data_IF_755815436739
#
_entry.id   IF_755815436739
#
_cell.length_a   1.000
_cell.length_b   1.000
_cell.length_c   1.000
_cell.angle_alpha   90.00
_cell.angle_beta   90.00
_cell.angle_gamma   90.00
#
_symmetry.space_group_name_H-M   'P 1'
#
loop_
_entity.id
_entity.type
_entity.pdbx_description
1 polymer ?
#
# COMPACT_ATOMS: atom_id res chain seq x y z
N UNK A 1 -21.26 -4.41 -9.65
CA UNK A 1 -20.71 -3.61 -11.13
C UNK A 1 -19.83 -3.23 -10.24
N UNK A 2 -18.50 -3.56 -10.45
CA UNK A 2 -17.35 -3.06 -9.52
C UNK A 2 -17.08 -1.63 -10.63
N UNK A 3 -17.35 -0.50 -9.84
CA UNK A 3 -17.13 0.60 -10.52
C UNK A 3 -16.12 1.26 -11.17
N UNK A 4 -14.74 0.99 -10.56
CA UNK A 4 -13.61 1.36 -10.79
C UNK A 4 -12.67 0.15 -10.97
N UNK A 5 -11.71 0.18 -11.75
CA UNK A 5 -10.78 -1.44 -11.58
C UNK A 5 -9.20 -1.03 -11.56
N UNK A 6 -9.16 0.33 -11.26
CA UNK A 6 -7.51 0.80 -10.55
C UNK A 6 -8.34 2.25 -9.84
N UNK A 7 -7.65 1.61 -8.55
CA UNK A 7 -7.57 2.76 -7.35
C UNK A 7 -6.24 3.21 -7.14
N UNK A 8 -5.73 4.46 -6.60
CA UNK A 8 -4.55 4.71 -6.57
C UNK A 8 -4.60 5.91 -4.96
N UNK A 9 -3.71 5.24 -4.37
CA UNK A 9 -3.45 5.90 -2.85
C UNK A 9 -2.11 6.56 -2.54
N UNK A 10 -1.75 7.26 -1.75
CA UNK A 10 -0.84 7.83 -1.05
C UNK A 10 -0.65 7.63 0.35
N UNK A 11 0.31 6.55 0.59
CA UNK A 11 0.83 7.01 2.67
C UNK A 11 1.82 7.64 2.46
N UNK A 12 1.52 8.61 3.46
CA UNK A 12 2.62 9.70 4.05
C UNK A 12 3.83 8.76 5.47
N UNK A 13 4.75 8.59 5.62
CA UNK A 13 5.13 7.83 6.52
C UNK A 13 5.67 9.22 7.38
N UNK A 14 5.19 8.77 8.70
CA UNK A 14 5.35 9.86 9.79
C UNK A 14 7.39 10.17 10.27
N UNK A 15 7.26 11.39 9.68
CA UNK A 15 8.20 12.11 9.49
C UNK A 15 8.99 11.64 11.45
N UNK A 16 10.42 11.52 11.70
CA UNK A 16 10.90 11.64 12.63
C UNK A 16 11.33 12.69 13.27
N UNK A 17 11.57 13.16 14.75
CA UNK A 17 11.51 14.28 15.50
C UNK A 17 12.61 15.53 14.77
N UNK A 18 13.57 15.26 13.44
CA UNK A 18 14.62 15.76 12.77
C UNK A 18 14.23 16.38 11.47
N UNK A 19 12.85 16.03 10.78
CA UNK A 19 12.18 17.10 9.79
C UNK A 19 11.60 17.75 10.00
N UNK A 20 12.11 18.91 8.73
CA UNK A 20 11.07 20.01 9.23
C UNK A 20 10.02 19.97 8.35
N UNK A 21 8.91 20.44 9.34
CA UNK A 21 7.65 20.84 9.09
C UNK A 21 7.50 21.82 7.77
N UNK A 22 6.62 21.02 6.38
CA UNK A 22 6.77 22.52 5.03
C UNK A 22 6.66 21.97 4.03
N UNK A 23 7.03 20.25 3.74
CA UNK A 23 7.91 20.16 2.20
C UNK A 23 6.33 19.86 1.85
N UNK A 24 5.11 19.77 2.43
CA UNK A 24 4.32 19.23 1.53
C UNK A 24 2.79 19.81 2.56
N UNK A 25 1.33 19.55 2.05
CA UNK A 25 0.31 19.96 2.91
C UNK A 25 -0.55 18.43 2.23
N UNK A 26 -1.74 18.10 3.01
CA UNK A 26 -2.77 17.51 2.50
C UNK A 26 -4.32 18.47 2.62
N UNK A 27 -5.04 18.21 1.11
CA UNK A 27 -5.67 18.71 1.22
C UNK A 27 -7.15 17.40 1.26
N UNK A 28 -8.29 17.51 2.17
CA UNK A 28 -9.30 16.81 2.01
C UNK A 28 -10.53 17.38 1.73
N UNK A 29 -10.37 18.49 1.12
CA UNK A 29 -11.68 19.48 0.65
C UNK A 29 -12.56 19.29 -0.58
N UNK A 30 -11.24 18.54 -1.58
CA UNK A 30 -12.00 18.46 -3.08
C UNK A 30 -12.16 17.15 -3.09
N UNK A 31 -13.65 16.68 -2.21
CA UNK A 31 -14.28 15.30 -3.00
C UNK A 31 -14.90 15.64 -4.37
N UNK A 32 -14.24 13.77 -4.93
CA UNK A 32 -14.16 13.14 -4.41
C UNK A 32 -12.64 12.28 -4.27
N UNK A 33 -11.69 13.38 -4.46
CA UNK A 33 -10.54 12.84 -4.46
C UNK A 33 -9.58 13.92 -3.82
N UNK A 34 -8.60 13.26 -2.89
CA UNK A 34 -7.99 14.01 -2.26
C UNK A 34 -6.57 14.70 -2.51
N UNK A 35 -6.17 15.84 -2.56
CA UNK A 35 -4.84 16.42 -3.27
C UNK A 35 -3.73 16.64 -2.52
N UNK A 36 -2.73 15.97 -2.82
CA UNK A 36 -0.99 16.06 -2.07
C UNK A 36 -0.53 17.47 -2.73
N UNK A 37 -0.24 18.31 -2.10
CA UNK A 37 0.87 19.45 -2.70
C UNK A 37 2.17 18.95 -2.11
N UNK A 38 3.23 19.57 -2.95
CA UNK A 38 4.73 19.16 -2.42
C UNK A 38 4.94 20.84 -2.95
N UNK A 39 5.89 21.35 -1.73
CA UNK A 39 6.40 22.44 -1.51
C UNK A 39 7.94 22.39 -2.15
N UNK A 40 8.81 22.75 -3.11
CA UNK A 40 10.24 22.29 -3.01
C UNK A 40 10.79 24.04 -2.39
N UNK A 41 11.36 23.72 -1.40
CA UNK A 41 12.10 24.95 -0.70
C UNK A 41 13.36 25.49 -2.01
N UNK A 42 13.25 26.88 -1.94
CA UNK A 42 14.40 27.72 -2.66
C UNK A 42 15.45 27.01 -2.62
N UNK A 43 16.28 27.18 -3.35
CA UNK A 43 17.61 26.89 -3.01
C UNK A 43 17.99 28.88 -2.96
N UNK A 44 19.25 29.41 -2.00
CA UNK A 44 19.46 30.66 -2.03
C UNK A 44 20.34 30.57 -2.73
N UNK A 45 21.17 29.83 -3.38
CA UNK A 45 22.24 30.02 -4.23
C UNK A 45 22.06 30.16 -5.75
N UNK A 46 20.49 29.99 -6.10
CA UNK A 46 20.10 30.04 -7.51
C UNK A 46 20.18 31.76 -7.65
N UNK A 47 20.29 32.15 -6.92
CA UNK A 47 20.08 33.72 -6.79
C UNK A 47 18.59 34.67 -7.01
N UNK A 48 18.50 35.85 -7.70
CA UNK A 48 17.45 36.27 -7.87
C UNK A 48 16.18 36.16 -8.20
N UNK A 49 16.48 35.50 -9.77
CA UNK A 49 15.49 35.10 -10.58
C UNK A 49 15.37 33.62 -10.46
N UNK A 50 13.86 33.43 -10.10
CA UNK A 50 13.42 32.30 -10.32
C UNK A 50 12.02 31.91 -11.11
N UNK A 51 12.67 31.05 -12.23
CA UNK A 51 11.39 30.47 -12.96
C UNK A 51 11.73 29.05 -12.81
N UNK A 52 11.55 28.51 -11.74
CA UNK A 52 11.86 26.72 -11.10
C UNK A 52 10.32 26.72 -10.73
N UNK A 53 9.36 25.49 -11.02
CA UNK A 53 8.37 25.27 -10.20
C UNK A 53 8.27 24.76 -9.02
N UNK A 54 7.85 25.59 -8.01
CA UNK A 54 7.90 25.06 -6.52
C UNK A 54 7.30 24.65 -5.86
N UNK A 55 6.05 24.65 -6.73
CA UNK A 55 4.58 23.90 -5.98
C UNK A 55 4.26 22.64 -7.05
N UNK A 56 4.11 21.40 -6.73
CA UNK A 56 3.05 20.41 -7.42
C UNK A 56 1.76 19.70 -6.77
N UNK A 57 0.88 19.89 -7.18
CA UNK A 57 0.02 19.38 -6.91
C UNK A 57 -0.66 17.87 -7.11
N UNK A 58 -0.81 16.80 -6.96
CA UNK A 58 -1.40 15.89 -7.16
C UNK A 58 -2.68 15.38 -6.41
N UNK A 59 -3.48 14.15 -7.55
CA UNK A 59 -4.57 14.01 -6.97
C UNK A 59 -4.63 12.27 -6.63
N UNK A 60 -5.41 11.89 -5.60
CA UNK A 60 -5.63 10.18 -5.30
C UNK A 60 -6.77 10.35 -4.54
N UNK A 61 -7.16 9.22 -4.98
CA UNK A 61 -8.33 8.50 -4.30
C UNK A 61 -8.59 8.58 -2.47
N UNK A 62 -7.32 8.51 -1.93
CA UNK A 62 -7.09 9.07 -0.60
C UNK A 62 -5.86 8.98 0.08
N UNK A 63 -5.39 10.09 0.58
CA UNK A 63 -3.94 10.18 0.98
C UNK A 63 -4.40 9.82 2.13
N UNK A 64 -3.03 8.74 3.28
CA UNK A 64 -3.23 8.35 4.45
C UNK A 64 -1.85 9.31 4.71
N UNK A 65 -2.20 10.20 5.82
CA UNK A 65 -1.39 11.61 6.13
C UNK A 65 -0.30 10.81 7.26
N UNK A 66 0.26 11.05 7.86
CA UNK A 66 1.38 10.61 9.18
C UNK A 66 0.59 9.69 10.19
N UNK A 67 -0.75 10.37 10.59
CA UNK A 67 -1.35 9.65 11.97
C UNK A 67 -2.24 8.34 11.12
N UNK A 68 -2.07 8.37 10.09
CA UNK A 68 -2.90 6.93 9.69
C UNK A 68 -2.71 5.76 10.13
N UNK A 69 -3.24 5.17 10.50
CA UNK A 69 -3.28 3.26 11.31
C UNK A 69 -3.22 2.40 10.90
N UNK A 70 -3.01 1.31 10.77
CA UNK A 70 -2.63 0.25 9.61
C UNK A 70 -4.09 -0.40 9.40
N UNK A 71 -4.87 -0.22 10.31
CA UNK A 71 -6.71 -0.46 10.56
C UNK A 71 -7.00 0.21 9.32
N UNK A 72 -6.77 1.61 9.35
CA UNK A 72 -7.95 2.58 8.43
C UNK A 72 -7.28 2.42 7.17
N UNK A 73 -5.74 1.99 6.87
CA UNK A 73 -5.45 1.84 5.69
C UNK A 73 -5.45 0.84 4.97
N UNK A 74 -6.57 -0.71 6.18
CA UNK A 74 -6.94 -1.94 5.39
C UNK A 74 -7.94 -1.81 5.32
N UNK A 75 -9.10 -0.97 5.82
CA UNK A 75 -10.83 -0.94 6.26
C UNK A 75 -10.46 0.03 4.26
N UNK A 76 -9.51 0.81 4.43
CA UNK A 76 -10.22 1.84 2.88
C UNK A 76 -9.49 1.00 1.38
N UNK A 77 -8.42 0.26 1.36
CA UNK A 77 -7.94 -0.52 0.56
C UNK A 77 -8.03 -1.73 0.30
N UNK A 78 -7.82 -2.46 1.17
CA UNK A 78 -7.84 -3.90 1.22
C UNK A 78 -9.13 -4.72 1.35
N UNK A 79 -10.01 -4.15 2.77
CA UNK A 79 -11.08 -4.85 2.67
C UNK A 79 -12.27 -4.32 1.32
N UNK A 80 -12.44 -3.51 1.00
CA UNK A 80 -12.90 -3.89 -0.41
C UNK A 80 -12.36 -4.88 -1.87
N UNK A 81 -11.11 -4.94 -1.79
CA UNK A 81 -11.09 -5.90 -2.54
C UNK A 81 -10.95 -7.18 -2.03
N UNK A 82 -11.04 -7.48 -0.13
CA UNK A 82 -11.19 -9.12 -0.42
C UNK A 82 -12.50 -8.84 -0.50
N UNK A 83 -13.51 -8.51 0.03
CA UNK A 83 -15.17 -8.57 -0.62
C UNK A 83 -15.12 -8.88 -1.57
N UNK A 84 -14.40 -7.96 -3.25
CA UNK A 84 -14.40 -8.11 -4.49
C UNK A 84 -14.01 -9.98 -4.45
N UNK A 85 -13.25 -10.19 -3.66
CA UNK A 85 -12.00 -11.82 -3.99
C UNK A 85 -13.60 -12.92 -3.42
N UNK A 86 -14.18 -12.14 -2.49
CA UNK A 86 -15.19 -13.40 -1.81
C UNK A 86 -16.15 -13.33 -2.59
N UNK A 87 -16.65 -12.44 -3.19
CA UNK A 87 -17.45 -12.27 -4.45
C UNK A 87 -17.25 -12.74 -6.07
N UNK A 88 -15.69 -13.85 -5.99
CA UNK A 88 -15.33 -14.18 -7.12
C UNK A 88 -14.62 -13.52 -7.97
N UNK A 89 -14.09 -12.51 -7.77
CA UNK A 89 -13.64 -11.41 -8.76
C UNK A 89 -11.65 -11.29 -8.54
N UNK A 90 -10.70 -11.42 -9.31
CA UNK A 90 -9.32 -11.31 -8.91
C UNK A 90 -9.34 -9.93 -8.54
N UNK A 91 -8.21 -9.62 -7.37
CA UNK A 91 -7.72 -8.43 -6.49
C UNK A 91 -6.31 -8.73 -6.19
N UNK A 92 -6.04 -7.25 -6.60
CA UNK A 92 -4.43 -7.43 -6.79
C UNK A 92 -3.78 -5.91 -5.74
N UNK A 93 -3.11 -5.42 -4.47
CA UNK A 93 -2.36 -4.99 -4.08
C UNK A 93 -1.36 -4.63 -4.04
N UNK A 94 -0.37 -3.91 -4.79
CA UNK A 94 0.74 -3.42 -4.93
C UNK A 94 1.54 -2.32 -4.00
N UNK A 95 2.54 -2.25 -3.17
CA UNK A 95 3.32 -0.94 -2.22
C UNK A 95 3.91 -0.33 -2.95
N UNK A 96 4.45 0.92 -3.78
CA UNK A 96 5.31 1.41 -4.53
C UNK A 96 5.88 2.49 -3.88
N UNK A 97 6.80 2.60 -4.08
CA UNK A 97 7.87 3.61 -3.31
C UNK A 97 9.30 3.91 -3.40
N UNK A 98 10.31 4.67 -2.80
CA UNK A 98 11.29 5.00 -2.26
C UNK A 98 11.87 3.68 -0.97
N UNK A 99 12.92 3.30 -1.16
CA UNK A 99 13.34 2.21 -0.37
C UNK A 99 13.35 3.03 1.13
N UNK A 100 12.91 2.13 2.37
CA UNK A 100 12.71 2.96 3.30
C UNK A 100 11.46 4.10 3.76
N UNK A 101 10.64 4.13 2.35
CA UNK A 101 9.67 5.21 2.17
C UNK A 101 8.68 4.45 3.24
N UNK A 102 8.48 2.72 3.69
CA UNK A 102 7.60 1.99 4.48
C UNK A 102 6.94 1.14 3.60
N UNK A 103 6.88 0.91 2.56
CA UNK A 103 5.82 -0.45 1.44
C UNK A 103 5.84 -1.81 2.62
N UNK A 104 7.06 -2.45 2.94
CA UNK A 104 7.45 -3.68 3.56
C UNK A 104 5.99 -3.07 5.20
N UNK A 105 6.38 -1.41 5.76
CA UNK A 105 5.32 -1.73 7.41
C UNK A 105 4.34 -1.55 6.54
N UNK A 106 3.82 -0.85 5.28
CA UNK A 106 2.16 -1.33 4.91
C UNK A 106 1.93 -2.76 4.91
N UNK A 107 2.72 -3.42 3.98
CA UNK A 107 2.08 -4.62 3.52
C UNK A 107 2.02 -5.82 4.48
N UNK A 108 3.39 -5.75 5.08
CA UNK A 108 3.44 -7.01 6.24
C UNK A 108 2.93 -6.33 7.50
N UNK A 109 3.58 -4.84 8.11
CA UNK A 109 2.95 -4.78 9.42
C UNK A 109 4.47 -4.64 10.30
N UNK A 110 4.75 -4.22 11.45
CA UNK A 110 5.76 -4.23 12.51
C UNK A 110 5.58 -5.39 13.15
N UNK A 111 6.78 -6.20 13.60
CA UNK A 111 6.83 -6.88 14.19
C UNK A 111 6.17 -6.48 15.80
N UNK A 112 6.07 -5.49 16.03
CA UNK A 112 6.38 -5.46 17.89
C UNK A 112 5.03 -4.98 18.69
N UNK A 113 4.14 -4.64 17.50
CA UNK A 113 3.07 -4.76 18.34
C UNK A 113 1.40 -5.14 17.13
N UNK A 114 0.68 -6.06 17.75
CA UNK A 114 -0.24 -6.72 16.97
C UNK A 114 -1.23 -5.39 16.23
N UNK A 115 -0.97 -4.34 16.69
CA UNK A 115 -2.08 -3.13 16.11
C UNK A 115 -1.23 -2.68 14.83
N UNK A 116 0.04 -3.02 14.94
CA UNK A 116 0.74 -2.63 13.80
C UNK A 116 1.42 -3.45 12.52
N UNK A 117 0.31 -4.70 12.36
CA UNK A 117 0.30 -5.63 11.55
C UNK A 117 -0.67 -5.15 10.07
N UNK A 118 0.57 -5.04 9.18
CA UNK A 118 -0.07 -4.51 7.53
C UNK A 118 -1.21 -5.12 7.28
N UNK A 119 -0.94 -4.68 5.62
CA UNK A 119 -2.31 -5.45 4.94
C UNK A 119 -2.57 -6.67 4.77
N UNK A 120 -1.11 -7.90 4.70
CA UNK A 120 -1.47 -9.42 4.26
C UNK A 120 -1.97 -9.85 5.68
N UNK A 121 -1.54 -9.83 6.30
CA UNK A 121 -2.37 -10.67 7.94
C UNK A 121 -3.54 -10.14 8.64
N UNK A 122 -4.08 -8.94 8.05
CA UNK A 122 -5.49 -8.47 8.51
C UNK A 122 -6.06 -8.77 6.96
N UNK A 123 -5.83 -8.97 5.65
CA UNK A 123 -6.64 -9.89 4.68
C UNK A 123 -6.81 -10.91 5.23
N UNK A 124 -5.66 -11.59 5.42
CA UNK A 124 -6.24 -13.09 6.14
C UNK A 124 -7.24 -13.46 7.05
N UNK A 125 -6.98 -12.74 8.03
CA UNK A 125 -7.84 -12.65 9.06
C UNK A 125 -9.43 -12.46 8.61
N UNK A 126 -9.05 -11.36 7.95
CA UNK A 126 -10.39 -11.35 7.38
C UNK A 126 -11.50 -11.87 6.47
N UNK A 127 -10.25 -13.06 5.33
CA UNK A 127 -10.95 -13.33 4.63
C UNK A 127 -11.02 -14.85 5.53
N UNK A 128 -10.52 -15.47 6.38
CA UNK A 128 -11.27 -16.34 6.98
C UNK A 128 -12.31 -16.61 8.38
N UNK A 129 -12.35 -15.12 8.70
CA UNK A 129 -13.62 -14.40 9.32
C UNK A 129 -14.72 -15.22 8.41
N UNK A 130 -14.55 -14.23 7.33
CA UNK A 130 -16.16 -14.50 6.80
C UNK A 130 -16.42 -16.08 5.98
N UNK A 131 -15.34 -16.69 5.58
CA UNK A 131 -15.26 -18.45 5.15
C UNK A 131 -16.05 -19.09 6.36
N UNK A 132 -15.88 -18.66 7.53
CA UNK A 132 -16.72 -19.45 8.81
C UNK A 132 -18.21 -18.74 8.74
N UNK A 133 -18.24 -18.01 8.28
CA UNK A 133 -19.47 -17.42 8.41
C UNK A 133 -21.00 -17.42 7.22
N UNK A 134 -19.78 -17.90 6.53
CA UNK A 134 -20.69 -18.32 5.05
C UNK A 134 -21.23 -20.09 5.21
N UNK A 135 -21.93 -20.18 5.87
CA UNK A 135 -22.18 -21.66 5.78
C UNK A 135 -23.06 -22.11 4.72
N UNK A 136 -23.42 -21.74 3.43
CA UNK A 136 -23.75 -22.05 2.37
C UNK A 136 -22.88 -22.51 1.19
N UNK A 137 -21.47 -22.54 1.61
CA UNK A 137 -20.61 -22.83 0.65
C UNK A 137 -19.22 -23.41 1.53
N UNK A 138 -18.70 -24.96 0.56
CA UNK A 138 -17.81 -25.08 0.53
C UNK A 138 -16.39 -24.39 0.32
N UNK A 139 -15.43 -23.74 1.29
CA UNK A 139 -14.19 -22.96 0.79
C UNK A 139 -13.18 -23.95 1.07
N UNK A 140 -12.09 -24.03 -0.45
CA UNK A 140 -10.92 -24.73 -0.22
C UNK A 140 -9.72 -23.66 -0.51
N UNK A 141 -8.59 -23.08 0.37
CA UNK A 141 -7.80 -22.54 0.61
C UNK A 141 -6.25 -22.53 0.13
N UNK A 142 -5.63 -21.98 -0.49
CA UNK A 142 -3.97 -22.04 -1.24
C UNK A 142 -3.36 -21.27 -0.99
N UNK A 143 -2.25 -20.92 -0.68
CA UNK A 143 -1.65 -19.62 -0.36
C UNK A 143 0.18 -20.37 -0.94
N UNK A 144 0.38 -18.84 -1.91
CA UNK A 144 1.78 -19.22 -2.25
C UNK A 144 2.56 -17.97 -1.88
N UNK A 145 4.05 -17.98 -1.79
CA UNK A 145 4.78 -16.60 -1.47
C UNK A 145 6.35 -16.66 -1.86
N UNK A 146 5.73 -15.62 -3.02
CA UNK A 146 7.36 -15.84 -3.86
C UNK A 146 7.58 -14.42 -4.03
N UNK A 147 9.20 -14.55 -4.39
CA UNK A 147 10.31 -13.19 -4.72
C UNK A 147 10.62 -13.54 -6.09
N UNK A 148 11.02 -12.35 -6.62
CA UNK A 148 11.37 -12.35 -7.92
C UNK A 148 12.81 -11.07 -7.68
N UNK A 149 13.47 -11.33 -7.63
CA UNK A 149 15.34 -10.85 -7.70
C UNK A 149 15.93 -10.85 -8.74
N UNK A 150 16.74 -9.98 -9.74
CA UNK A 150 17.24 -10.25 -10.71
C UNK A 150 17.10 -10.87 -11.98
N UNK A 151 15.14 -11.37 -11.95
CA UNK A 151 14.75 -11.84 -13.14
C UNK A 151 15.01 -13.24 -12.87
N UNK A 152 14.99 -13.54 -11.30
CA UNK A 152 15.03 -14.81 -10.89
C UNK A 152 13.27 -15.05 -10.38
N UNK A 153 13.20 -16.03 -10.27
CA UNK A 153 11.43 -16.21 -9.13
C UNK A 153 11.99 -16.91 -8.33
N UNK A 154 11.89 -17.15 -6.75
CA UNK A 154 12.09 -17.97 -5.35
C UNK A 154 11.01 -18.38 -5.23
N UNK A 155 10.21 -19.22 -4.56
CA UNK A 155 9.03 -19.95 -3.71
C UNK A 155 9.84 -20.00 -2.10
N UNK A 156 9.31 -18.55 -1.51
CA UNK A 156 9.75 -18.40 -0.01
C UNK A 156 9.13 -19.65 0.55
N UNK A 157 8.13 -20.65 -0.08
CA UNK A 157 7.56 -21.80 1.14
C UNK A 157 8.15 -22.49 0.39
N UNK A 158 9.22 -23.12 -0.85
CA UNK A 158 9.67 -23.87 -0.72
C UNK A 158 11.10 -24.19 0.14
N UNK A 159 11.93 -24.80 1.25
CA UNK A 159 13.09 -25.00 1.83
C UNK A 159 14.43 -25.02 1.26
N UNK A 160 13.93 -25.60 -0.06
CA UNK A 160 15.49 -25.38 -0.55
C UNK A 160 15.85 -24.64 -1.51
N UNK A 161 15.23 -23.07 -1.78
CA UNK A 161 15.50 -21.35 -1.97
C UNK A 161 16.15 -21.72 -3.35
N UNK A 162 15.79 -22.43 -4.54
CA UNK A 162 16.39 -22.68 -5.77
C UNK A 162 15.61 -21.34 -6.82
N UNK A 163 16.78 -21.05 -7.22
CA UNK A 163 16.45 -20.52 -8.71
C UNK A 163 15.34 -20.81 -9.72
N UNK A 164 14.01 -20.31 -9.92
CA UNK A 164 13.56 -20.68 -10.98
C UNK A 164 12.98 -19.80 -12.20
N UNK A 165 12.86 -20.06 -12.99
CA UNK A 165 12.03 -18.93 -14.10
C UNK A 165 10.63 -18.74 -13.47
N UNK A 166 10.21 -17.80 -13.91
CA UNK A 166 8.57 -17.41 -13.44
C UNK A 166 8.16 -18.05 -13.86
N UNK A 167 8.03 -19.04 -15.44
CA UNK A 167 6.76 -19.62 -15.85
C UNK A 167 6.87 -21.21 -15.01
N UNK A 168 7.88 -21.49 -14.46
CA UNK A 168 7.90 -23.08 -13.63
C UNK A 168 7.41 -22.90 -12.00
N UNK A 169 7.55 -21.83 -11.89
CA UNK A 169 6.50 -21.44 -10.63
C UNK A 169 5.50 -21.74 -10.05
N UNK A 170 4.90 -22.97 -9.41
CA UNK A 170 3.83 -23.45 -9.24
C UNK A 170 2.24 -22.19 -8.80
#
# INVERSE_FOLDING_TARGET
MVKETIRVYARVKPLGRRQQAGIYSVDDDEKPLSSLEIIVPRDLADGFINNKRESYRFKFQKIFDQEAKQDVVFDSIAKPVAECVLAGYNGTIFAYGQTGSGKTFTITGGAERYSDRGIIPRTLSYIFDQLQKDSSKVYTTHVSYLEIYNECGYDLLDPRHEASRLEDLP
#
